data_IF_475828541009
#
_entry.id   IF_475828541009
#
_cell.length_a   1.000
_cell.length_b   1.000
_cell.length_c   1.000
_cell.angle_alpha   90.00
_cell.angle_beta   90.00
_cell.angle_gamma   90.00
#
_symmetry.space_group_name_H-M   'P 1'
#
loop_
_entity.id
_entity.type
_entity.pdbx_description
1 polymer ?
#
# COMPACT_ATOMS: atom_id res chain seq x y z
N UNK A 1 -1.50 5.49 11.58
CA UNK A 1 -2.75 4.89 11.07
C UNK A 1 -4.06 5.40 10.46
N UNK A 2 -3.41 6.53 10.34
CA UNK A 2 -4.96 7.41 9.73
C UNK A 2 -4.80 7.01 8.14
N UNK A 3 -4.15 6.27 7.12
CA UNK A 3 -4.20 5.96 5.86
C UNK A 3 -5.04 4.60 6.10
N UNK A 4 -4.72 3.69 7.10
CA UNK A 4 -5.86 2.76 7.06
C UNK A 4 -7.16 2.52 7.66
N UNK A 5 -7.51 3.95 8.46
CA UNK A 5 -9.13 4.61 8.38
C UNK A 5 -9.75 4.75 7.31
N UNK A 6 -8.94 5.85 6.90
CA UNK A 6 -9.20 6.43 5.86
C UNK A 6 -9.64 5.18 4.60
N UNK A 7 -9.05 3.97 4.18
CA UNK A 7 -9.03 3.02 3.40
C UNK A 7 -10.43 2.29 3.69
N UNK A 8 -10.39 2.16 5.12
CA UNK A 8 -11.86 1.90 5.91
C UNK A 8 -12.85 2.41 5.55
N UNK A 9 -13.02 3.74 5.65
CA UNK A 9 -14.38 4.30 5.14
C UNK A 9 -14.71 4.70 3.65
N UNK A 10 -13.80 4.31 2.99
CA UNK A 10 -13.70 5.03 1.20
C UNK A 10 -14.27 3.25 0.71
N UNK A 11 -13.64 2.49 1.33
CA UNK A 11 -14.15 0.51 1.48
C UNK A 11 -15.62 0.44 1.70
N UNK A 12 -15.97 0.94 2.89
CA UNK A 12 -17.29 0.98 3.20
C UNK A 12 -18.34 1.86 3.13
N UNK A 13 -18.17 3.10 2.54
CA UNK A 13 -19.01 3.97 2.03
C UNK A 13 -19.51 4.12 2.78
N UNK A 14 -20.88 4.06 1.70
CA UNK A 14 -22.61 4.32 2.71
C UNK A 14 -22.67 2.98 3.67
N UNK A 15 -22.23 1.94 3.42
CA UNK A 15 -22.33 0.49 4.67
C UNK A 15 -22.57 1.26 5.80
N UNK A 16 -23.25 0.45 6.65
CA UNK A 16 -23.46 0.28 8.05
C UNK A 16 -21.92 -0.06 8.82
N UNK A 17 -21.69 0.54 10.14
CA UNK A 17 -20.18 -0.21 10.59
C UNK A 17 -21.05 -1.12 11.16
N UNK A 18 -21.98 -1.94 11.51
CA UNK A 18 -21.90 -3.19 12.47
C UNK A 18 -22.22 -4.01 10.99
N UNK A 19 -22.50 -3.97 10.14
CA UNK A 19 -22.67 -5.08 9.07
C UNK A 19 -21.13 -4.98 8.31
N UNK A 20 -20.26 -3.86 8.05
CA UNK A 20 -18.62 -4.09 7.93
C UNK A 20 -18.05 -5.08 8.96
N UNK A 21 -18.72 -4.10 10.15
CA UNK A 21 -17.64 -4.97 11.51
C UNK A 21 -18.24 -6.61 11.32
N UNK A 22 -19.59 -6.75 10.78
CA UNK A 22 -19.58 -8.40 10.65
C UNK A 22 -19.23 -9.54 9.69
N UNK A 23 -18.77 -8.48 8.24
CA UNK A 23 -17.92 -8.65 7.28
C UNK A 23 -16.38 -9.25 7.43
N UNK A 24 -16.06 -8.14 8.34
CA UNK A 24 -14.48 -8.45 9.05
C UNK A 24 -14.28 -9.42 9.87
N UNK A 25 -15.53 -9.80 10.58
CA UNK A 25 -15.26 -10.53 12.19
C UNK A 25 -15.01 -9.75 12.96
N UNK A 26 -14.96 -8.79 13.01
CA UNK A 26 -14.83 -7.52 14.37
C UNK A 26 -16.20 -7.30 15.20
N UNK A 27 -15.86 -6.59 16.33
CA UNK A 27 -16.79 -5.78 16.83
C UNK A 27 -17.02 -4.93 16.30
N UNK A 28 -18.16 -4.07 16.45
CA UNK A 28 -18.51 -2.73 15.79
C UNK A 28 -17.97 -1.51 16.25
N UNK A 29 -17.60 -1.52 17.75
CA UNK A 29 -16.89 -0.88 18.31
C UNK A 29 -15.48 -0.66 18.16
N UNK A 30 -15.07 -1.95 18.09
CA UNK A 30 -13.43 -2.04 17.10
C UNK A 30 -13.33 -1.23 16.32
N UNK A 31 -14.64 -1.45 14.80
CA UNK A 31 -14.11 -0.96 14.04
C UNK A 31 -14.36 0.87 14.21
N UNK A 32 -15.26 1.25 14.65
CA UNK A 32 -15.64 2.85 15.24
C UNK A 32 -14.31 3.43 15.63
N UNK A 33 -14.02 2.90 16.51
CA UNK A 33 -12.52 3.12 17.41
C UNK A 33 -11.47 3.58 16.55
N UNK A 34 -11.05 2.60 15.35
CA UNK A 34 -10.48 2.50 14.28
C UNK A 34 -10.69 3.47 13.45
N UNK A 35 -11.79 4.02 13.15
CA UNK A 35 -12.47 4.54 12.25
C UNK A 35 -12.08 6.07 12.47
N UNK A 36 -11.95 6.37 14.14
CA UNK A 36 -11.83 7.26 14.80
C UNK A 36 -10.33 7.62 14.97
N UNK A 37 -9.49 6.70 14.28
CA UNK A 37 -8.16 6.59 14.11
C UNK A 37 -7.15 5.92 15.83
N UNK A 38 -8.42 5.30 16.39
CA UNK A 38 -7.22 4.44 17.37
C UNK A 38 -6.01 2.93 16.63
N UNK A 39 -5.44 2.78 16.99
CA UNK A 39 -4.47 1.41 16.81
C UNK A 39 -5.68 0.10 17.35
N UNK A 40 -5.54 -0.78 16.27
CA UNK A 40 -6.06 -1.50 16.51
C UNK A 40 -4.69 -3.00 16.89
N UNK A 41 -4.86 -3.91 17.54
CA UNK A 41 -4.28 -5.11 17.83
C UNK A 41 -3.98 -6.18 16.43
N UNK A 42 -2.94 -6.49 16.81
CA UNK A 42 -2.34 -7.23 15.24
C UNK A 42 -3.15 -8.33 14.75
N UNK A 43 -4.33 -9.09 15.41
CA UNK A 43 -4.87 -9.67 14.69
C UNK A 43 -6.33 -9.00 13.85
N UNK A 44 -7.12 -8.06 14.23
CA UNK A 44 -8.11 -7.20 14.27
C UNK A 44 -6.93 -6.47 12.55
N UNK A 45 -5.63 -5.72 13.14
CA UNK A 45 -5.23 -5.36 11.80
C UNK A 45 -4.74 -6.26 10.72
N UNK A 46 -4.56 -7.15 10.81
CA UNK A 46 -4.58 -8.39 9.74
C UNK A 46 -6.21 -9.20 9.31
N UNK A 47 -6.84 -8.63 9.77
CA UNK A 47 -8.58 -9.06 9.21
C UNK A 47 -9.04 -7.88 7.95
N UNK A 48 -8.58 -6.98 8.92
CA UNK A 48 -8.90 -5.28 7.79
C UNK A 48 -7.97 -5.42 6.90
N UNK A 49 -6.73 -5.37 6.58
CA UNK A 49 -6.10 -5.85 5.65
C UNK A 49 -6.29 -6.94 4.48
N UNK A 50 -6.53 -8.35 4.87
CA UNK A 50 -7.51 -9.67 4.50
C UNK A 50 -8.79 -8.75 3.63
N UNK A 51 -9.84 -8.34 4.26
CA UNK A 51 -10.59 -7.10 4.04
C UNK A 51 -10.57 -6.62 3.09
N UNK A 52 -9.55 -5.60 3.08
CA UNK A 52 -8.87 -4.72 2.42
C UNK A 52 -8.49 -4.67 0.94
N UNK A 53 -7.54 -5.95 1.07
CA UNK A 53 -7.58 -6.90 0.04
C UNK A 53 -5.59 -6.21 -0.21
N UNK A 54 -5.22 -5.31 1.08
CA UNK A 54 -3.73 -4.91 1.18
C UNK A 54 -2.62 -5.56 1.67
N UNK A 55 -1.57 -5.66 1.72
CA UNK A 55 -0.71 -6.56 1.98
C UNK A 55 -0.31 -5.27 3.43
N UNK A 56 -0.58 -5.95 4.44
CA UNK A 56 -0.20 -5.75 6.01
C UNK A 56 1.62 -4.74 5.93
N UNK A 57 2.39 -5.30 5.22
CA UNK A 57 3.36 -4.62 5.16
C UNK A 57 3.39 -2.72 4.52
N UNK A 58 2.65 -2.73 3.54
CA UNK A 58 2.22 -1.77 2.70
C UNK A 58 2.04 -0.03 4.04
N UNK A 59 1.47 -1.07 4.73
CA UNK A 59 0.81 -0.15 5.61
C UNK A 59 1.33 0.35 7.05
N UNK A 60 2.10 -0.56 6.99
CA UNK A 60 3.56 -0.59 8.32
C UNK A 60 4.58 -0.21 8.20
N UNK A 61 5.13 0.10 6.64
CA UNK A 61 6.05 0.51 6.11
C UNK A 61 7.28 -0.26 6.31
N UNK A 62 7.01 -1.35 6.21
CA UNK A 62 7.98 -2.64 6.21
C UNK A 62 8.28 -2.38 4.57
N UNK A 63 9.82 -1.86 4.00
CA UNK A 63 10.22 -2.01 2.93
C UNK A 63 11.03 -3.72 3.00
N UNK A 64 9.57 -4.44 2.39
CA UNK A 64 10.49 -6.08 1.97
C UNK A 64 11.39 -5.46 0.94
N UNK A 65 12.89 -5.66 1.58
CA UNK A 65 13.48 -6.89 0.16
C UNK A 65 12.95 -7.17 -0.50
N UNK A 66 13.00 -7.16 -1.91
CA UNK A 66 12.13 -7.82 -3.05
C UNK A 66 12.92 -9.24 -3.11
N UNK A 67 12.07 -10.42 -3.01
CA UNK A 67 12.14 -11.43 -3.45
C UNK A 67 11.69 -11.59 -4.51
N UNK A 68 12.18 -11.51 -5.79
CA UNK A 68 12.10 -11.60 -7.12
C UNK A 68 11.35 -12.90 -7.41
N UNK A 69 10.35 -13.62 -7.23
CA UNK A 69 9.66 -14.53 -7.47
C UNK A 69 8.31 -14.70 -6.48
N UNK A 70 7.37 -14.48 -7.83
CA UNK A 70 5.93 -14.16 -8.12
C UNK A 70 5.45 -13.32 -9.00
N UNK A 71 5.91 -13.14 -10.14
CA UNK A 71 5.34 -12.51 -11.42
C UNK A 71 3.51 -12.70 -11.13
N UNK A 72 2.70 -11.34 -11.44
CA UNK A 72 1.38 -11.59 -12.11
C UNK A 72 0.14 -11.62 -11.46
N UNK A 73 -0.19 -10.64 -10.73
CA UNK A 73 -1.36 -10.16 -11.45
C UNK A 73 -1.72 -8.17 -10.67
N UNK A 74 -1.74 -7.90 -11.99
CA UNK A 74 -2.37 -6.04 -11.90
C UNK A 74 -1.80 -5.18 -11.35
N UNK A 75 -1.47 -4.09 -12.76
CA UNK A 75 -1.38 -2.59 -12.04
C UNK A 75 -2.56 -1.43 -11.28
N UNK A 76 -3.16 -1.44 -10.26
CA UNK A 76 -4.14 -0.57 -9.73
C UNK A 76 -2.85 0.65 -9.45
N UNK A 77 -3.29 1.69 -10.16
CA UNK A 77 -2.21 2.88 -9.81
C UNK A 77 -3.31 3.08 -8.84
N UNK A 78 -3.32 4.36 -7.75
CA UNK A 78 -3.70 5.19 -7.26
C UNK A 78 -2.67 5.95 -7.03
N UNK A 79 -2.43 6.70 -7.34
CA UNK A 79 -1.18 8.29 -7.20
C UNK A 79 -2.00 9.31 -7.23
N UNK A 80 -2.02 9.84 -6.10
CA UNK A 80 -1.89 11.33 -6.38
C UNK A 80 -2.34 12.16 -5.48
N UNK A 81 -1.88 13.21 -4.63
CA UNK A 81 -0.36 13.96 -5.12
C UNK A 81 -0.38 14.93 -3.74
N UNK A 82 0.78 15.53 -2.99
CA UNK A 82 1.95 16.24 -3.88
C UNK A 82 3.26 16.50 -3.20
N UNK A 83 4.12 16.60 -4.02
CA UNK A 83 5.13 17.23 -3.94
C UNK A 83 5.91 16.93 -3.07
N UNK A 84 7.43 16.55 -3.45
CA UNK A 84 8.30 17.14 -4.66
C UNK A 84 8.92 15.96 -5.17
N UNK A 85 9.14 15.98 -6.39
CA UNK A 85 10.69 15.72 -7.52
C UNK A 85 10.29 15.62 -8.35
N UNK A 86 10.43 15.98 -9.52
CA UNK A 86 10.11 16.54 -11.05
C UNK A 86 10.07 15.36 -11.39
N UNK A 87 9.15 14.23 -12.42
CA UNK A 87 8.64 12.92 -12.74
C UNK A 87 9.66 13.35 -13.99
N UNK A 88 10.11 14.18 -14.61
CA UNK A 88 11.28 14.47 -15.93
C UNK A 88 12.69 14.33 -15.29
N UNK A 89 12.75 15.00 -14.22
CA UNK A 89 14.15 14.40 -12.93
C UNK A 89 14.09 12.82 -12.61
N UNK A 90 13.41 12.06 -12.32
CA UNK A 90 13.16 10.69 -12.34
C UNK A 90 13.26 10.02 -13.34
N UNK A 91 12.99 10.54 -15.07
CA UNK A 91 13.27 9.94 -16.08
C UNK A 91 14.20 10.13 -16.34
N UNK A 92 14.99 11.23 -16.36
CA UNK A 92 16.24 11.51 -16.65
C UNK A 92 17.59 10.55 -16.22
N UNK A 93 17.40 10.26 -14.57
CA UNK A 93 17.61 9.22 -14.23
C UNK A 93 18.13 8.41 -14.42
N UNK A 94 16.68 7.49 -14.75
CA UNK A 94 16.82 6.38 -15.19
C UNK A 94 17.55 5.84 -16.11
N UNK A 95 17.67 6.86 -17.18
CA UNK A 95 18.25 6.96 -18.78
C UNK A 95 19.25 6.94 -18.34
N UNK A 96 19.97 7.70 -17.53
CA UNK A 96 21.36 7.96 -17.12
C UNK A 96 21.82 6.74 -16.42
N UNK A 97 21.24 5.90 -15.36
CA UNK A 97 21.75 4.12 -14.99
C UNK A 97 21.49 3.77 -16.27
N UNK A 98 20.73 3.58 -16.91
CA UNK A 98 20.61 2.69 -18.44
C UNK A 98 21.51 2.27 -18.72
N UNK A 99 22.29 4.19 -19.21
CA UNK A 99 22.93 4.58 -20.47
C UNK A 99 24.40 3.65 -19.81
N UNK A 100 24.82 4.35 -18.19
CA UNK A 100 25.63 3.27 -17.65
C UNK A 100 25.85 2.11 -17.80
N UNK A 101 25.08 1.46 -17.65
CA UNK A 101 24.78 0.04 -17.16
C UNK A 101 25.26 -0.46 -18.40
N UNK A 102 24.48 -0.05 -19.59
CA UNK A 102 25.30 -0.14 -20.75
C UNK A 102 26.23 -0.19 -21.64
N UNK A 103 27.22 0.58 -21.22
CA UNK A 103 28.27 1.18 -21.31
C UNK A 103 29.37 -0.48 -20.37
N UNK A 104 28.98 -0.42 -19.35
CA UNK A 104 29.87 -1.02 -18.88
C UNK A 104 29.22 -2.92 -19.33
N UNK A 105 28.38 -3.05 -19.77
CA UNK A 105 28.14 -4.27 -20.38
C UNK A 105 29.55 -4.30 -21.79
N UNK A 106 29.34 -3.42 -22.50
CA UNK A 106 30.15 -3.28 -23.95
C UNK A 106 31.53 -2.70 -23.76
N UNK A 107 32.20 -2.51 -22.36
CA UNK A 107 33.37 -2.46 -22.07
C UNK A 107 34.35 -3.53 -21.60
N UNK A 108 33.28 -5.12 -22.12
CA UNK A 108 34.36 -6.32 -21.60
C UNK A 108 34.42 -6.92 -22.12
N UNK A 109 34.50 -6.33 -24.06
CA UNK A 109 34.97 -7.46 -25.31
C UNK A 109 36.24 -6.46 -25.70
#
# INVERSE_FOLDING_TARGET
>A
MEELSLKLKHKRGNRGIREVAKEIGISHATLSRIESGKQPDLETFTKICKWLEIDPNSILGFQKKQSIADSVSMPVAHFRAEKTMSTTTASHLAELILAVQKAALNKTS
#
